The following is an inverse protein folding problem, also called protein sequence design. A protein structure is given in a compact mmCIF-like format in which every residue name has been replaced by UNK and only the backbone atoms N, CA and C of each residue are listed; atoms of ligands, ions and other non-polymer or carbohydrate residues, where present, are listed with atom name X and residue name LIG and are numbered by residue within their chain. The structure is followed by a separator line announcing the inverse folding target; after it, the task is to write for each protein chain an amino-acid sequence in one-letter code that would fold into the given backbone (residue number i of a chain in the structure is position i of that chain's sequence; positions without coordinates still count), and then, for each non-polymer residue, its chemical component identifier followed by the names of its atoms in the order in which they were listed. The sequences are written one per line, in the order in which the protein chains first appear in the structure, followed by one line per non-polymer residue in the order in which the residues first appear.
data_IF_321020661025
#
_entry.id   IF_321020661025
#
_cell.length_a   1.000
_cell.length_b   1.000
_cell.length_c   1.000
_cell.angle_alpha   90.00
_cell.angle_beta   90.00
_cell.angle_gamma   90.00
#
_symmetry.space_group_name_H-M   'P 1'
#
loop_
_entity.id
_entity.type
_entity.pdbx_description
1 polymer ?
#
# COMPACT_ATOMS: atom_id res chain seq x y z
N UNK A 1 -7.18 -6.97 0.73
CA UNK A 1 -5.75 -6.28 0.90
C UNK A 1 -4.82 -6.98 0.94
N UNK A 2 -4.19 -8.14 1.46
CA UNK A 2 -3.28 -9.05 1.35
C UNK A 2 -3.32 -9.55 0.04
N UNK A 3 -4.52 -10.15 -0.44
CA UNK A 3 -4.59 -10.41 -1.74
C UNK A 3 -4.23 -9.66 -3.04
N UNK A 4 -4.80 -8.82 -3.09
CA UNK A 4 -4.30 -7.57 -3.72
C UNK A 4 -3.17 -6.87 -3.98
N UNK A 5 -2.15 -6.39 -2.79
CA UNK A 5 -0.89 -6.73 -2.57
C UNK A 5 0.02 -7.74 -3.44
N UNK A 6 -0.37 -8.93 -2.99
CA UNK A 6 0.16 -10.40 -3.56
C UNK A 6 0.00 -10.16 -4.90
N UNK A 7 -1.09 -9.29 -5.83
CA UNK A 7 -1.39 -9.88 -7.55
C UNK A 7 -0.18 -8.25 -7.73
N UNK A 8 -0.66 -7.60 -6.85
CA UNK A 8 0.26 -6.35 -7.74
C UNK A 8 1.71 -6.50 -7.65
N UNK A 9 2.26 -7.04 -6.47
CA UNK A 9 3.75 -6.93 -6.41
C UNK A 9 3.91 -8.28 -7.17
N UNK A 10 3.17 -9.04 -7.65
CA UNK A 10 3.57 -10.13 -9.23
C UNK A 10 3.37 -9.68 -10.43
N UNK A 11 2.83 -8.78 -10.62
CA UNK A 11 1.85 -8.10 -11.33
C UNK A 11 0.89 -8.84 -12.37
N UNK A 12 0.07 -9.28 -11.56
CA UNK A 12 -1.20 -10.47 -11.92
C UNK A 12 -2.10 -8.85 -12.21
N UNK A 13 -2.62 -9.21 -12.72
CA UNK A 13 -4.05 -8.33 -13.54
C UNK A 13 -5.11 -8.76 -13.43
N UNK A 14 -5.78 -9.90 -13.53
CA UNK A 14 -6.89 -10.50 -13.10
C UNK A 14 -7.90 -10.23 -12.83
N UNK A 15 -8.09 -9.06 -11.83
CA UNK A 15 -9.25 -8.00 -11.71
C UNK A 15 -9.17 -6.64 -12.11
N UNK A 16 -10.38 -6.00 -11.86
CA UNK A 16 -10.33 -4.60 -12.44
C UNK A 16 -8.86 -3.35 -11.52
N UNK A 17 -9.35 -3.55 -10.07
CA UNK A 17 -8.20 -3.01 -9.51
C UNK A 17 -6.87 -3.54 -9.34
N UNK A 18 -6.66 -4.46 -9.80
CA UNK A 18 -5.35 -4.86 -10.36
C UNK A 18 -4.78 -4.23 -11.44
N UNK A 19 -5.66 -4.49 -12.06
CA UNK A 19 -5.09 -4.13 -14.00
C UNK A 19 -5.47 -2.38 -13.79
N UNK A 20 -6.32 -1.43 -13.04
CA UNK A 20 -5.88 -0.44 -12.58
C UNK A 20 -4.65 0.21 -12.31
N UNK A 21 -4.32 -0.32 -11.38
CA UNK A 21 -2.96 -0.37 -10.61
C UNK A 21 -2.06 -0.39 -11.57
N UNK A 22 -1.96 -1.10 -12.57
CA UNK A 22 -0.73 -1.54 -13.79
C UNK A 22 -0.85 -0.78 -14.66
N UNK A 23 -2.26 0.14 -14.85
CA UNK A 23 -2.21 0.79 -16.05
C UNK A 23 -1.89 2.35 -15.50
N UNK A 24 -2.21 2.61 -14.39
CA UNK A 24 -1.80 3.75 -13.82
C UNK A 24 -0.18 4.06 -13.81
N UNK A 25 0.68 2.51 -13.60
CA UNK A 25 2.01 3.02 -13.30
C UNK A 25 2.74 2.78 -14.70
N UNK A 26 2.03 2.22 -15.73
CA UNK A 26 2.56 2.12 -16.94
C UNK A 26 2.10 3.64 -17.78
N UNK A 27 1.11 4.23 -17.50
CA UNK A 27 1.35 6.26 -17.74
C UNK A 27 1.74 6.82 -16.94
N UNK A 28 2.85 6.39 -16.18
CA UNK A 28 3.50 7.53 -15.07
C UNK A 28 2.74 7.93 -14.01
N UNK A 29 1.31 7.50 -13.89
CA UNK A 29 0.36 8.14 -12.74
C UNK A 29 0.77 7.26 -11.56
N UNK A 30 0.26 8.22 -10.66
CA UNK A 30 0.73 7.69 -9.10
C UNK A 30 -0.60 6.49 -8.33
N UNK A 31 -0.13 6.10 -7.26
CA UNK A 31 -0.66 4.97 -6.98
C UNK A 31 -1.03 4.81 -5.80
N UNK A 32 -1.88 5.12 -4.65
CA UNK A 32 -1.81 5.68 -3.29
C UNK A 32 -2.87 4.10 -2.70
N UNK A 33 -1.89 3.49 -1.75
CA UNK A 33 -2.25 2.22 -0.92
C UNK A 33 -2.83 2.39 0.31
N UNK A 34 -3.85 2.19 0.76
CA UNK A 34 -4.45 2.11 2.23
C UNK A 34 -4.13 0.26 2.51
N UNK A 35 -3.44 -0.01 3.48
CA UNK A 35 -3.02 -1.22 3.79
C UNK A 35 -4.52 -1.37 4.81
N UNK A 36 -4.89 -3.00 4.64
CA UNK A 36 -5.80 -3.25 5.62
C UNK A 36 -5.43 -4.44 5.46
N UNK A 37 -4.80 -5.41 6.87
CA UNK A 37 -4.61 -6.95 6.40
C UNK A 37 -3.93 -7.30 7.39
N UNK A 38 -4.57 -8.93 8.30
CA UNK A 38 -4.37 -9.10 9.38
C UNK A 38 -2.68 -9.79 9.08
N UNK A 39 -2.44 -10.28 8.30
CA UNK A 39 -0.71 -10.57 7.89
C UNK A 39 0.04 -9.62 7.15
N UNK A 40 -0.20 -8.49 8.50
CA UNK A 40 1.01 -7.34 6.85
C UNK A 40 2.36 -7.34 7.51
N UNK A 41 2.83 -7.51 8.85
CA UNK A 41 3.46 -8.80 9.42
C UNK A 41 4.15 -9.67 8.84
N UNK A 42 3.59 -10.88 8.73
CA UNK A 42 3.57 -11.94 7.94
C UNK A 42 3.90 -12.28 6.66
N UNK A 43 2.60 -12.80 5.76
CA UNK A 43 2.59 -13.25 4.75
C UNK A 43 3.02 -12.22 3.50
N UNK A 44 2.32 -10.90 4.08
CA UNK A 44 2.21 -10.06 2.97
C UNK A 44 3.00 -8.90 3.29
N UNK A 45 4.17 -8.98 4.48
CA UNK A 45 5.26 -8.41 4.76
C UNK A 45 5.98 -8.18 3.42
N UNK A 46 6.23 -9.27 3.24
CA UNK A 46 7.37 -9.30 1.30
C UNK A 46 6.53 -8.86 0.45
N UNK A 47 5.21 -8.66 0.26
CA UNK A 47 4.77 -7.89 -0.96
C UNK A 47 4.12 -6.47 -0.52
N UNK A 48 4.35 -6.18 0.56
CA UNK A 48 4.52 -4.45 1.28
C UNK A 48 6.05 -3.70 1.27
N UNK A 49 7.05 -5.09 1.20
CA UNK A 49 8.38 -4.80 1.08
C UNK A 49 8.89 -4.23 -0.53
N UNK A 50 8.00 -5.36 -1.40
CA UNK A 50 8.86 -5.51 -2.67
C UNK A 50 7.49 -3.84 -3.22
N UNK A 51 7.15 -3.21 -2.94
CA UNK A 51 5.93 -2.47 -3.64
C UNK A 51 6.54 -0.86 -2.65
N UNK A 52 6.93 -1.17 -1.88
CA UNK A 52 7.54 -0.01 -1.13
C UNK A 52 8.44 0.98 -2.01
N UNK A 53 9.31 0.47 -2.40
CA UNK A 53 10.59 1.11 -3.42
C UNK A 53 9.82 1.49 -5.12
N UNK A 54 8.64 1.10 -5.07
CA UNK A 54 8.34 0.85 -6.34
C UNK A 54 7.96 2.66 -7.07
N UNK A 55 8.28 3.15 -7.56
CA UNK A 55 8.43 4.56 -8.20
C UNK A 55 6.86 4.16 -8.54
N UNK A 56 6.50 5.51 -8.43
CA UNK A 56 4.46 6.44 -8.63
C UNK A 56 3.97 5.31 -7.43
N UNK A 57 4.48 4.38 -6.37
CA UNK A 57 3.65 3.73 -5.98
C UNK A 57 3.48 4.35 -4.30
N UNK A 58 2.95 4.72 -3.54
CA UNK A 58 2.77 5.49 -2.65
C UNK A 58 1.90 4.75 -1.43
N UNK A 59 2.50 5.08 -0.20
CA UNK A 59 1.57 4.52 0.68
C UNK A 59 0.61 5.57 1.78
N UNK A 60 -0.55 5.13 2.33
CA UNK A 60 -1.07 5.83 3.51
C UNK A 60 -0.08 5.70 4.59
N UNK A 61 0.20 6.71 5.75
CA UNK A 61 1.10 5.92 6.70
C UNK A 61 0.29 4.81 7.69
N UNK A 62 0.81 3.79 7.92
CA UNK A 62 -0.08 2.88 8.58
C UNK A 62 0.74 1.95 9.72
N UNK A 63 0.49 1.33 10.71
CA UNK A 63 0.83 0.69 11.33
C UNK A 63 0.26 -0.09 12.11
N UNK A 64 0.66 -0.98 13.32
CA UNK A 64 -0.16 -1.96 14.10
C UNK A 64 -1.53 -1.72 14.55
N UNK A 65 -2.85 -2.01 14.42
CA UNK A 65 -3.52 -1.24 15.27
C UNK A 65 -3.84 -2.06 16.76
N UNK A 66 -3.56 -3.60 16.76
CA UNK A 66 -3.69 -4.03 18.07
C UNK A 66 -1.97 -4.88 17.96
N UNK A 67 -1.55 -4.41 18.71
CA UNK A 67 0.20 -5.36 18.60
C UNK A 67 -0.22 -6.21 19.73
N UNK A 68 -1.14 -6.20 20.67
CA UNK A 68 -1.47 -7.60 21.83
C UNK A 68 -1.90 -8.75 20.98
N UNK A 69 -3.11 -8.24 20.62
CA UNK A 69 -4.23 -9.26 20.08
C UNK A 69 -3.63 -10.06 18.81
N UNK A 70 -3.84 -9.20 17.80
CA UNK A 70 -3.10 -9.07 16.31
C UNK A 70 -1.80 -8.76 16.02
N UNK A 71 -0.86 -9.23 16.43
CA UNK A 71 0.56 -8.80 16.51
C UNK A 71 1.19 -8.75 14.94
N UNK A 72 0.83 -9.54 13.87
CA UNK A 72 0.61 -9.28 12.75
C UNK A 72 -0.12 -8.42 11.57
N UNK A 73 -1.19 -7.37 12.19
CA UNK A 73 -1.83 -7.51 11.63
C UNK A 73 -1.70 -5.42 11.31
N UNK A 74 -1.68 -4.87 10.04
CA UNK A 74 -1.32 -3.48 9.79
C UNK A 74 -2.41 -3.01 9.32
N UNK A 75 -2.69 -1.77 9.55
CA UNK A 75 -4.23 -0.85 9.22
C UNK A 75 -3.35 0.59 8.94
N UNK A 76 -3.63 1.58 7.74
CA UNK A 76 -3.71 2.62 7.17
C UNK A 76 -4.47 3.52 8.01
N UNK A 77 -3.44 4.88 8.35
CA UNK A 77 -4.90 5.69 9.31
C UNK A 77 -5.41 6.31 7.99
N UNK A 78 -6.19 6.18 8.40
CA UNK A 78 -7.44 6.37 7.04
C UNK A 78 -7.63 7.97 7.30
N UNK A 79 -7.38 8.39 8.29
CA UNK A 79 -7.45 10.16 8.39
C UNK A 79 -6.69 10.82 7.73
N UNK A 80 -5.73 10.10 6.80
CA UNK A 80 -4.29 10.58 6.76
C UNK A 80 -4.32 11.06 4.86
N UNK A 81 -5.42 9.57 4.40
CA UNK A 81 -5.64 9.35 2.84
C UNK A 81 -5.56 11.16 2.27
N UNK A 82 -6.12 11.79 2.43
CA UNK A 82 -6.15 13.17 1.79
C UNK A 82 -4.77 13.92 1.29
N UNK A 83 -4.33 13.81 2.89
CA UNK A 83 -2.79 14.47 2.78
C UNK A 83 -2.24 13.60 1.66
N UNK A 84 -1.84 12.38 1.93
CA UNK A 84 -1.22 11.21 1.83
C UNK A 84 -1.53 11.17 -0.34
N UNK A 85 -2.63 11.39 -0.12
CA UNK A 85 -2.98 11.48 -1.91
C UNK A 85 -2.05 12.97 -2.47
N UNK A 86 -2.57 14.00 -1.55
CA UNK A 86 -2.10 15.15 -2.61
C UNK A 86 -0.79 15.26 -2.53
N UNK A 87 0.54 14.47 -1.26
CA UNK A 87 1.66 14.23 -2.18
C UNK A 87 1.79 13.35 -2.78
N UNK A 88 0.93 11.99 -2.92
CA UNK A 88 1.20 11.24 -3.96
C UNK A 88 1.43 11.89 -5.47
N UNK A 89 0.30 13.37 -5.50
CA UNK A 89 0.38 14.12 -7.11
C UNK A 89 1.24 14.82 -7.28
N UNK A 90 2.40 14.81 -5.97
CA UNK A 90 3.30 15.62 -5.79
C UNK A 90 4.50 14.82 -6.01
N UNK A 91 4.66 13.02 -6.25
CA UNK A 91 5.59 12.57 -6.25
C UNK A 91 6.40 12.63 -4.81
N UNK A 92 5.60 12.64 -3.78
CA UNK A 92 6.37 11.91 -2.04
C UNK A 92 5.41 11.35 -1.62
N UNK A 93 6.25 10.53 -1.16
CA UNK A 93 5.46 9.64 -0.01
C UNK A 93 5.44 10.56 1.35
N UNK A 94 4.10 10.87 2.10
CA UNK A 94 3.98 11.51 3.09
C UNK A 94 4.89 10.34 4.38
N UNK A 95 5.67 11.26 4.97
CA UNK A 95 6.75 11.11 6.28
C UNK A 95 5.98 10.95 7.48
N UNK A 96 6.14 9.84 8.57
CA UNK A 96 7.12 8.85 8.56
C UNK A 96 5.70 8.24 7.81
N UNK A 97 6.25 7.01 6.98
CA UNK A 97 5.37 6.19 6.71
C UNK A 97 4.90 5.08 7.24
N UNK A 98 5.83 4.79 8.59
CA UNK A 98 5.03 3.53 9.66
C UNK A 98 4.67 4.56 10.80
N UNK A 99 3.99 4.31 11.65
CA UNK A 99 2.89 5.08 12.56
C UNK A 99 2.51 4.20 13.53
#
# INVERSE_FOLDING_TARGET
TGNSLAKIAAGITDTPATLSVKSHLRNGRPVLIAVSTNDGLGQSAKNIGALLPVKNVFFVPFGQDDPIEKPNSLVAKFDLIPEAALQALNGRQIQPVLR
#
